data_IF_650022639066
#
_entry.id   IF_650022639066
#
_cell.length_a   1.000
_cell.length_b   1.000
_cell.length_c   1.000
_cell.angle_alpha   90.00
_cell.angle_beta   90.00
_cell.angle_gamma   90.00
#
_symmetry.space_group_name_H-M   'P 1'
#
loop_
_entity.id
_entity.type
_entity.pdbx_description
1 polymer ?
#
# COMPACT_ATOMS: atom_id res chain seq x y z
N UNK A 1 23.24 -13.74 -15.36
CA UNK A 1 22.17 -14.12 -13.69
C UNK A 1 20.94 -14.55 -14.25
N UNK A 2 19.96 -15.68 -13.83
CA UNK A 2 18.64 -16.31 -14.13
C UNK A 2 17.91 -15.00 -12.93
N UNK A 3 16.92 -14.72 -13.53
CA UNK A 3 15.80 -14.17 -12.92
C UNK A 3 14.87 -14.63 -12.57
N UNK A 4 14.27 -15.96 -13.22
CA UNK A 4 13.79 -17.41 -12.61
C UNK A 4 13.28 -17.75 -11.60
N UNK A 5 12.74 -17.38 -10.40
CA UNK A 5 12.68 -18.10 -8.90
C UNK A 5 11.36 -18.65 -9.14
N UNK A 6 11.48 -19.17 -8.05
CA UNK A 6 10.20 -19.82 -7.29
C UNK A 6 9.35 -18.58 -6.74
N UNK A 7 8.01 -18.84 -6.08
CA UNK A 7 7.23 -17.89 -5.32
C UNK A 7 8.00 -18.04 -4.12
N UNK A 8 8.36 -18.89 -3.27
CA UNK A 8 9.10 -18.94 -1.70
C UNK A 8 10.13 -17.76 -2.22
N UNK A 9 11.77 -18.21 -2.81
CA UNK A 9 12.46 -17.69 -3.63
C UNK A 9 12.65 -16.07 -3.32
N UNK A 10 11.66 -15.62 -4.08
CA UNK A 10 11.32 -14.32 -4.48
C UNK A 10 10.47 -13.73 -3.08
N UNK A 11 9.76 -14.29 -2.22
CA UNK A 11 8.96 -13.84 -1.07
C UNK A 11 10.09 -13.85 -0.04
N UNK A 12 10.87 -14.36 0.08
CA UNK A 12 12.54 -14.91 1.10
C UNK A 12 13.45 -13.12 0.43
N UNK A 13 13.36 -12.53 -0.01
CA UNK A 13 14.33 -11.40 -0.72
C UNK A 13 13.28 -10.27 0.03
N UNK A 14 12.51 -10.43 1.04
CA UNK A 14 11.14 -9.04 1.38
C UNK A 14 11.40 -9.43 3.00
N UNK A 15 12.39 -8.15 3.46
CA UNK A 15 12.34 -8.17 4.55
C UNK A 15 11.66 -7.32 5.54
N UNK A 16 11.36 -7.17 6.95
CA UNK A 16 10.81 -6.62 8.25
C UNK A 16 11.03 -5.12 7.86
N UNK A 17 10.29 -4.03 8.02
CA UNK A 17 10.14 -2.73 7.56
C UNK A 17 10.52 -2.51 6.13
N UNK A 18 10.73 -3.15 5.06
CA UNK A 18 10.45 -2.39 3.54
C UNK A 18 9.18 -2.34 3.28
N UNK A 19 9.50 -1.48 1.97
CA UNK A 19 7.81 -0.87 1.58
C UNK A 19 8.05 -2.14 0.61
N UNK A 20 6.61 -2.63 0.09
CA UNK A 20 6.14 -3.54 -0.89
C UNK A 20 5.00 -3.13 -1.12
N UNK A 21 5.23 -3.14 -2.52
CA UNK A 21 4.73 -2.49 -3.75
C UNK A 21 4.08 -3.42 -4.13
N UNK A 22 3.03 -3.75 -5.13
CA UNK A 22 2.20 -4.63 -5.70
C UNK A 22 1.09 -3.77 -6.69
N UNK A 23 0.64 -4.47 -8.25
CA UNK A 23 -0.06 -3.93 -8.60
C UNK A 23 -1.29 -4.77 -9.76
N UNK A 24 -2.45 -4.44 -9.96
CA UNK A 24 -3.35 -5.37 -10.68
C UNK A 24 -4.60 -4.77 -10.70
N UNK A 25 -5.18 -4.61 -11.82
CA UNK A 25 -6.66 -4.39 -11.44
C UNK A 25 -7.90 -5.21 -11.27
N UNK A 26 -8.59 -4.65 -10.43
CA UNK A 26 -9.73 -5.49 -9.61
C UNK A 26 -8.92 -6.92 -9.37
N UNK A 27 -8.97 -8.26 -9.66
CA UNK A 27 -8.65 -9.18 -9.66
C UNK A 27 -7.87 -9.71 -11.09
N UNK A 28 -7.88 -9.22 -11.94
CA UNK A 28 -6.79 -8.76 -12.97
C UNK A 28 -5.70 -8.80 -12.75
N UNK A 29 -4.22 -9.49 -13.56
CA UNK A 29 -3.13 -9.25 -13.43
C UNK A 29 -2.32 -8.81 -12.11
N UNK A 30 -3.31 -9.81 -10.65
CA UNK A 30 -2.69 -10.11 -9.51
C UNK A 30 -1.55 -10.61 -9.34
N UNK A 31 -0.27 -10.25 -8.97
CA UNK A 31 0.57 -11.54 -8.31
C UNK A 31 0.20 -12.44 -7.44
N UNK A 32 -0.98 -12.96 -7.29
CA UNK A 32 -1.53 -13.75 -6.53
C UNK A 32 -0.86 -14.79 -5.73
N UNK A 33 -0.07 -15.64 -6.45
CA UNK A 33 0.94 -16.95 -5.99
C UNK A 33 1.80 -16.24 -4.98
N UNK A 34 2.46 -15.37 -5.06
CA UNK A 34 3.29 -14.01 -4.20
C UNK A 34 2.42 -13.49 -3.21
N UNK A 35 1.30 -13.08 -3.38
CA UNK A 35 0.60 -12.67 -2.04
C UNK A 35 0.13 -13.72 -1.22
N UNK A 36 -0.19 -15.15 -1.48
CA UNK A 36 -1.02 -16.44 -0.96
C UNK A 36 0.23 -16.54 0.33
N UNK A 37 1.93 -16.52 -0.93
CA UNK A 37 3.17 -17.32 -0.36
C UNK A 37 3.32 -16.24 0.33
N UNK A 38 3.70 -15.04 0.61
CA UNK A 38 3.68 -13.94 1.52
C UNK A 38 3.11 -13.67 2.74
N UNK A 39 1.63 -14.02 3.01
CA UNK A 39 0.54 -14.56 3.52
C UNK A 39 1.24 -16.02 4.54
N UNK A 40 1.20 -16.99 3.97
CA UNK A 40 1.49 -18.15 4.46
C UNK A 40 2.81 -18.26 4.96
N UNK A 41 3.98 -17.58 4.64
CA UNK A 41 5.13 -17.31 5.30
C UNK A 41 5.15 -16.34 6.84
N UNK A 42 4.40 -14.97 6.97
CA UNK A 42 4.25 -14.56 7.83
C UNK A 42 3.28 -15.38 8.76
N UNK A 43 2.13 -15.91 8.48
CA UNK A 43 1.70 -17.06 9.65
C UNK A 43 2.17 -17.73 10.10
N UNK A 44 3.02 -18.44 9.15
CA UNK A 44 3.78 -19.85 9.65
C UNK A 44 5.15 -19.53 10.84
N UNK A 45 6.02 -18.51 10.41
CA UNK A 45 7.14 -17.64 10.73
C UNK A 45 7.44 -16.20 11.08
N UNK A 46 5.85 -15.66 11.48
CA UNK A 46 5.94 -14.57 11.87
C UNK A 46 7.11 -13.08 11.05
N UNK A 47 7.43 -13.43 9.96
CA UNK A 47 8.03 -12.90 8.89
C UNK A 47 7.62 -12.65 7.45
N UNK A 48 7.68 -11.74 6.94
CA UNK A 48 8.30 -10.18 7.48
C UNK A 48 7.16 -9.93 8.05
N UNK A 49 7.38 -9.10 8.93
CA UNK A 49 6.95 -7.75 10.01
C UNK A 49 6.98 -6.44 9.22
N UNK A 50 6.20 -5.06 9.92
CA UNK A 50 6.04 -4.17 9.79
C UNK A 50 6.20 -3.64 8.18
N UNK A 51 5.84 -4.34 7.26
CA UNK A 51 5.81 -3.71 5.88
C UNK A 51 4.92 -2.14 5.79
N UNK A 52 5.84 -1.81 4.68
CA UNK A 52 4.54 -0.12 4.20
C UNK A 52 4.41 -0.75 2.70
N UNK A 53 2.75 -0.84 2.48
CA UNK A 53 2.58 -1.25 1.94
C UNK A 53 1.93 -0.14 0.86
N UNK A 54 2.24 -0.29 -0.55
CA UNK A 54 1.75 0.94 -1.74
C UNK A 54 1.19 -0.31 -2.84
N UNK A 55 0.05 0.67 -3.32
CA UNK A 55 -0.84 -0.06 -4.45
C UNK A 55 -1.07 1.13 -4.80
N UNK A 56 -1.26 1.48 -6.27
CA UNK A 56 -1.99 2.61 -6.71
C UNK A 56 -3.54 2.98 -6.96
N UNK A 57 -4.23 1.88 -6.88
CA UNK A 57 -5.67 1.83 -6.64
C UNK A 57 -6.33 0.98 -5.78
N UNK A 58 -6.77 -0.61 -5.90
CA UNK A 58 -7.37 -1.41 -4.56
C UNK A 58 -7.00 -2.72 -5.52
N UNK A 59 -6.23 -3.42 -6.12
CA UNK A 59 -6.06 -4.66 -6.26
C UNK A 59 -6.05 -5.74 -5.57
N UNK A 60 -8.04 -6.22 -5.72
CA UNK A 60 -8.32 -7.16 -5.13
C UNK A 60 -9.40 -7.73 -5.53
N UNK A 61 -10.37 -8.40 -5.02
CA UNK A 61 -11.54 -8.88 -5.33
C UNK A 61 -12.80 -9.24 -3.97
N UNK A 62 -12.41 -7.99 -3.12
CA UNK A 62 -13.60 -7.73 -1.98
C UNK A 62 -12.89 -8.43 -0.46
N UNK A 63 -13.20 -9.85 -0.96
CA UNK A 63 -12.81 -10.75 0.36
C UNK A 63 -11.34 -11.86 0.00
N UNK A 64 -11.49 -12.44 -1.66
CA UNK A 64 -10.29 -12.93 -0.66
C UNK A 64 -8.80 -13.24 -1.71
N UNK A 65 -9.05 -12.04 -2.85
CA UNK A 65 -7.94 -11.90 -3.76
C UNK A 65 -6.77 -10.86 -3.43
N UNK A 66 -5.78 -10.65 -3.57
CA UNK A 66 -4.87 -9.47 -3.71
C UNK A 66 -4.72 -9.06 -2.23
N UNK A 67 -5.03 -7.88 -2.07
CA UNK A 67 -4.56 -7.25 -0.82
C UNK A 67 -5.19 -7.74 0.13
N UNK A 68 -6.16 -8.33 0.43
CA UNK A 68 -6.78 -9.60 1.15
C UNK A 68 -6.13 -10.46 1.90
N UNK A 69 -5.05 -10.84 1.64
CA UNK A 69 -4.01 -11.53 1.98
C UNK A 69 -2.78 -10.89 2.45
N UNK A 70 -2.77 -9.74 2.79
CA UNK A 70 -2.16 -9.09 3.32
C UNK A 70 -2.62 -8.30 5.13
N UNK A 71 -3.93 -9.07 5.34
CA UNK A 71 -4.63 -8.10 6.17
C UNK A 71 -4.13 -8.81 7.92
N UNK A 72 -2.82 -8.88 7.82
CA UNK A 72 -2.58 -9.34 9.26
C UNK A 72 -2.14 -8.45 10.12
N UNK A 73 -2.60 -8.58 11.76
CA UNK A 73 -1.93 -7.68 12.15
C UNK A 73 -0.50 -7.81 12.69
N UNK A 74 0.30 -6.32 12.15
CA UNK A 74 1.65 -7.03 12.55
C UNK A 74 2.74 -7.16 11.00
N UNK A 75 1.57 -7.74 10.20
CA UNK A 75 2.57 -7.57 8.47
C UNK A 75 2.74 -6.24 8.13
N UNK A 76 1.34 -5.64 8.30
CA UNK A 76 1.48 -4.01 7.44
C UNK A 76 1.78 -3.50 8.42
N UNK A 77 2.46 -2.03 8.03
CA UNK A 77 2.66 -0.76 9.26
C UNK A 77 2.00 0.50 8.78
N UNK A 78 1.80 0.34 7.58
CA UNK A 78 1.02 1.42 6.85
C UNK A 78 0.78 0.99 5.74
N UNK A 79 -0.12 2.13 4.83
CA UNK A 79 -0.71 1.97 3.95
C UNK A 79 -0.72 3.00 3.00
N UNK A 80 -0.17 3.07 1.86
CA UNK A 80 -0.49 4.30 0.96
C UNK A 80 -0.82 3.32 -0.57
N UNK A 81 -2.49 3.87 -1.33
CA UNK A 81 -3.07 3.11 -1.71
C UNK A 81 -4.48 4.61 -2.23
N UNK A 82 -5.05 4.01 -3.36
CA UNK A 82 -6.25 4.64 -4.00
C UNK A 82 -7.25 4.09 -3.30
N UNK A 83 -7.86 3.76 -2.87
CA UNK A 83 -9.21 3.05 -1.98
C UNK A 83 -9.00 1.50 -1.22
N UNK A 84 -9.68 1.29 -0.42
CA UNK A 84 -9.59 -0.07 0.01
C UNK A 84 -11.29 -0.65 -0.17
N UNK A 85 -12.14 -0.46 -1.22
CA UNK A 85 -13.10 -1.18 -1.52
C UNK A 85 -12.99 -2.95 -1.79
N UNK A 86 -12.13 -2.79 -2.54
CA UNK A 86 -11.55 -4.51 -3.26
C UNK A 86 -10.98 -4.83 -2.14
N UNK A 87 -10.22 -4.14 -0.51
CA UNK A 87 -9.54 -4.85 0.17
C UNK A 87 -10.23 -4.69 1.32
N UNK A 88 -11.41 -5.77 1.35
CA UNK A 88 -12.40 -5.76 2.95
C UNK A 88 -11.69 -5.64 3.77
N UNK A 89 -10.75 -7.20 3.99
CA UNK A 89 -10.00 -7.25 5.44
C UNK A 89 -9.34 -6.35 5.70
N UNK A 90 -8.51 -5.36 4.90
CA UNK A 90 -7.85 -4.06 5.06
C UNK A 90 -8.65 -3.08 5.66
N UNK A 91 -9.84 -2.76 4.29
CA UNK A 91 -10.40 -1.76 5.28
C UNK A 91 -11.15 -2.45 6.67
N UNK A 92 -11.19 -3.41 7.18
CA UNK A 92 -12.00 -3.71 8.62
C UNK A 92 -10.06 -3.09 9.51
N UNK A 93 -9.51 -3.58 9.05
CA UNK A 93 -8.29 -3.04 9.87
C UNK A 93 -7.79 -1.50 10.43
N UNK A 94 -8.41 -1.05 8.78
CA UNK A 94 -8.34 0.85 8.71
C UNK A 94 -9.32 0.88 9.68
N UNK A 95 -10.84 1.02 9.52
CA UNK A 95 -11.85 0.98 10.46
C UNK A 95 -11.61 0.51 11.91
N UNK A 96 -10.24 -0.13 12.48
CA UNK A 96 -9.95 -0.91 13.81
C UNK A 96 -9.12 0.45 13.80
N UNK A 97 -8.29 1.59 12.95
CA UNK A 97 -6.85 1.93 13.68
C UNK A 97 -5.95 1.09 13.93
N UNK A 98 -5.90 -0.28 13.25
CA UNK A 98 -4.72 -1.08 13.12
C UNK A 98 -3.50 -0.60 12.82
N UNK A 99 -3.65 0.36 11.56
CA UNK A 99 -2.21 1.01 11.45
C UNK A 99 -2.59 2.67 10.48
N UNK A 100 -1.84 3.39 10.39
CA UNK A 100 -1.73 4.61 9.51
C UNK A 100 -2.18 3.83 8.08
N UNK A 101 -3.32 4.78 7.43
CA UNK A 101 -4.13 4.47 6.16
C UNK A 101 -3.96 5.72 5.36
N UNK A 102 -3.41 6.08 4.15
CA UNK A 102 -3.49 7.20 3.51
C UNK A 102 -4.18 6.78 2.04
N UNK A 103 -4.84 7.36 1.38
CA UNK A 103 -5.60 7.19 0.35
C UNK A 103 -5.82 8.68 -0.53
N UNK A 104 -4.87 7.89 -1.38
CA UNK A 104 -4.09 9.08 -2.32
C UNK A 104 -4.68 9.03 -3.60
N UNK A 105 -5.18 10.11 -4.12
CA UNK A 105 -5.98 9.97 -5.88
C UNK A 105 -5.17 8.90 -6.77
N UNK A 106 -5.65 8.11 -7.06
CA UNK A 106 -4.95 7.18 -8.15
C UNK A 106 -4.19 7.75 -9.33
N UNK A 107 -4.64 8.70 -9.71
CA UNK A 107 -3.42 9.18 -10.88
C UNK A 107 -2.59 9.70 -10.16
N UNK A 108 -2.21 10.45 -9.44
CA UNK A 108 -1.25 10.34 -8.20
C UNK A 108 -0.21 9.53 -7.84
N UNK A 109 -0.66 8.10 -7.83
CA UNK A 109 -0.11 7.18 -7.20
C UNK A 109 0.69 6.83 -8.84
N UNK A 110 -0.30 6.58 -9.39
CA UNK A 110 0.53 6.17 -11.01
C UNK A 110 1.89 7.17 -11.45
N UNK A 111 1.32 8.16 -11.31
CA UNK A 111 2.66 9.14 -11.34
C UNK A 111 3.65 9.14 -10.29
N UNK A 112 3.30 8.68 -9.01
CA UNK A 112 4.60 8.56 -8.43
C UNK A 112 5.41 7.58 -8.64
N UNK A 113 4.45 6.47 -8.94
CA UNK A 113 5.37 5.38 -9.37
C UNK A 113 6.66 5.36 -10.40
N UNK A 114 6.46 6.04 -11.28
CA UNK A 114 6.87 6.42 -12.48
C UNK A 114 8.17 7.31 -11.95
N UNK A 115 8.04 8.37 -11.21
CA UNK A 115 8.67 9.12 -10.32
C UNK A 115 9.96 8.93 -9.49
N UNK A 116 9.45 7.65 -8.84
CA UNK A 116 10.35 6.54 -8.10
C UNK A 116 11.27 6.14 -9.02
N UNK A 117 10.78 5.25 -10.39
CA UNK A 117 11.39 4.61 -11.08
C UNK A 117 12.59 5.23 -11.63
N UNK A 118 11.88 6.48 -11.99
CA UNK A 118 13.16 7.92 -12.71
C UNK A 118 14.01 8.56 -11.62
N UNK A 119 14.14 8.22 -10.60
CA UNK A 119 14.77 8.38 -9.12
C UNK A 119 14.60 9.97 -8.66
N UNK A 120 13.25 10.39 -9.18
CA UNK A 120 12.81 11.85 -8.54
C UNK A 120 12.14 11.53 -7.35
N UNK A 121 12.69 12.90 -6.56
CA UNK A 121 12.00 13.03 -5.11
C UNK A 121 10.71 13.01 -5.25
N UNK A 122 9.93 12.72 -5.86
CA UNK A 122 8.56 13.02 -5.72
C UNK A 122 7.74 13.84 -7.16
N UNK A 123 6.41 14.31 -6.70
CA UNK A 123 5.72 14.87 -8.07
C UNK A 123 4.93 16.22 -7.45
N UNK A 124 4.75 17.04 -8.35
CA UNK A 124 3.89 18.23 -7.75
C UNK A 124 2.79 18.35 -9.29
N UNK A 125 1.44 17.71 -8.18
CA UNK A 125 0.87 18.31 -8.80
C UNK A 125 -0.65 19.25 -8.34
N UNK A 126 -1.37 19.55 -8.92
CA UNK A 126 -2.89 20.65 -8.30
C UNK A 126 -3.90 19.21 -8.23
N UNK A 127 -3.73 17.82 -8.66
CA UNK A 127 -4.64 16.84 -8.05
C UNK A 127 -4.81 17.02 -6.53
N UNK A 128 -6.14 16.81 -6.37
CA UNK A 128 -6.65 16.84 -5.00
C UNK A 128 -6.54 17.97 -4.13
N UNK A 129 -6.43 19.16 -4.65
CA UNK A 129 -6.26 20.38 -4.25
C UNK A 129 -8.07 21.03 -3.51
N UNK A 130 -8.25 21.61 -2.34
CA UNK A 130 -9.76 21.64 -2.07
C UNK A 130 -10.26 20.42 -1.70
N UNK A 131 -10.00 19.11 -1.68
CA UNK A 131 -10.48 18.04 -1.52
C UNK A 131 -9.74 17.35 -0.21
N UNK A 132 -10.48 16.25 0.17
CA UNK A 132 -9.74 15.50 1.78
C UNK A 132 -8.36 15.35 1.40
N UNK A 133 -7.96 15.12 -0.17
CA UNK A 133 -6.22 14.76 -0.64
C UNK A 133 -5.40 16.25 -0.06
N UNK A 134 -6.39 17.46 -0.26
CA UNK A 134 -5.81 18.44 0.19
C UNK A 134 -4.70 18.88 1.35
N UNK A 135 -3.15 18.79 1.70
CA UNK A 135 -2.59 18.92 2.74
C UNK A 135 -2.98 19.96 3.53
N UNK A 136 -3.79 20.98 3.53
CA UNK A 136 -4.37 21.97 4.01
C UNK A 136 -5.68 21.34 4.57
N UNK A 137 -6.26 20.27 4.61
CA UNK A 137 -7.42 19.94 5.11
C UNK A 137 -7.51 18.34 5.25
N UNK A 138 -7.58 17.18 5.06
CA UNK A 138 -7.01 15.64 5.66
C UNK A 138 -5.49 15.15 5.05
N UNK A 139 -5.10 15.84 4.17
CA UNK A 139 -3.84 15.19 3.85
C UNK A 139 -4.02 13.66 3.53
N UNK A 140 -5.26 13.08 2.58
CA UNK A 140 -5.25 11.68 2.26
C UNK A 140 -5.32 10.79 3.50
N UNK A 141 -5.52 11.73 4.75
CA UNK A 141 -5.54 10.60 5.90
C UNK A 141 -7.20 10.06 5.95
N UNK A 142 -7.06 8.54 6.14
CA UNK A 142 -8.56 7.94 6.17
C UNK A 142 -8.97 7.22 7.58
N UNK A 143 -8.00 7.64 8.53
CA UNK A 143 -8.20 6.81 9.79
C UNK A 143 -7.53 7.98 10.64
N UNK A 144 -7.96 7.84 12.17
CA UNK A 144 -7.29 8.04 13.08
C UNK A 144 -5.99 7.92 13.17
N UNK A 145 -5.56 6.67 13.22
CA UNK A 145 -4.12 6.29 13.05
C UNK A 145 -2.66 7.11 12.03
N UNK A 146 -3.53 7.21 11.21
CA UNK A 146 -2.69 8.54 10.11
C UNK A 146 -2.81 9.71 10.71
N UNK A 147 -3.68 10.54 11.43
CA UNK A 147 -2.94 11.58 12.17
C UNK A 147 -2.39 11.74 13.28
N UNK A 148 -2.49 10.24 14.52
CA UNK A 148 -1.72 10.22 15.21
C UNK A 148 -0.15 9.91 14.97
N UNK A 149 -0.12 9.07 13.61
CA UNK A 149 1.44 9.04 13.45
C UNK A 149 2.26 10.11 13.22
N UNK A 150 1.92 11.58 12.60
CA UNK A 150 2.54 12.52 12.55
C UNK A 150 3.28 13.01 11.16
N UNK A 151 2.90 11.67 10.59
CA UNK A 151 3.49 11.76 8.91
C UNK A 151 2.62 12.38 8.25
N UNK A 152 2.99 12.61 7.05
CA UNK A 152 2.44 13.47 5.91
C UNK A 152 2.97 12.73 4.42
N UNK A 153 1.81 12.09 3.57
CA UNK A 153 2.44 11.54 2.24
C UNK A 153 2.31 12.22 1.76
N UNK A 154 1.52 13.23 1.47
CA UNK A 154 2.25 14.63 0.81
C UNK A 154 2.58 15.78 1.16
N UNK A 155 3.65 16.06 0.78
CA UNK A 155 4.37 17.51 1.12
C UNK A 155 3.67 18.73 0.51
N UNK A 156 3.88 20.26 0.90
CA UNK A 156 3.84 20.74 0.50
C UNK A 156 4.15 21.35 -1.28
N UNK A 157 4.20 21.60 -2.04
CA UNK A 157 4.92 22.37 -3.29
C UNK A 157 4.30 23.74 -2.49
N UNK A 158 5.31 24.77 -2.21
CA UNK A 158 4.81 26.03 -2.33
C UNK A 158 5.05 26.56 -3.55
N UNK A 159 4.03 27.02 -3.95
CA UNK A 159 4.02 27.75 -5.37
C UNK A 159 3.69 29.24 -4.67
#
# INVERSE_FOLDING_TARGET
MNKVMTAREAIDLIQDNMTFAFTGFVSFGLPEDLLITLEEKFINEGSPKNLSLFYDAAPGCREAHGGNHLAHRGLIRRIHGGHLDLNRKLAALCSENAMPVFMVPQDVNTHLLRAIAGGEPGIVTKIGLKTYADPRQDGCRANQAAWDCGETEIGRAHV
#
